data_IF_865487831468
#
_entry.id   IF_865487831468
#
_cell.length_a   1.000
_cell.length_b   1.000
_cell.length_c   1.000
_cell.angle_alpha   90.00
_cell.angle_beta   90.00
_cell.angle_gamma   90.00
#
_symmetry.space_group_name_H-M   'P 1'
#
loop_
_entity.id
_entity.type
_entity.pdbx_description
1 polymer ?
#
# COMPACT_ATOMS: atom_id res chain seq x y z
N UNK A 1 1.42 7.75 11.61
CA UNK A 1 2.31 7.52 10.99
C UNK A 1 3.43 7.89 11.15
N UNK A 2 5.04 6.99 11.09
CA UNK A 2 6.00 7.40 11.15
C UNK A 2 6.96 6.93 10.26
N UNK A 3 8.36 7.34 9.77
CA UNK A 3 9.07 7.35 8.87
C UNK A 3 10.35 7.32 9.12
N UNK A 4 11.32 6.37 8.86
CA UNK A 4 12.46 6.26 8.67
C UNK A 4 13.22 5.07 7.90
N UNK A 5 14.86 6.12 7.57
CA UNK A 5 15.50 5.10 6.56
C UNK A 5 15.82 3.81 7.65
N UNK A 6 15.54 2.43 6.54
CA UNK A 6 16.52 1.48 6.94
C UNK A 6 17.32 1.21 6.56
N UNK A 7 17.87 1.80 5.17
CA UNK A 7 18.92 1.40 4.43
C UNK A 7 18.88 2.89 3.16
N UNK A 8 20.25 2.97 2.54
CA UNK A 8 20.02 3.85 1.44
C UNK A 8 18.87 3.13 0.39
N UNK A 9 18.31 4.42 0.16
CA UNK A 9 17.03 4.46 -0.76
C UNK A 9 16.04 3.13 -0.51
N UNK A 10 15.75 2.73 1.12
CA UNK A 10 15.00 2.37 1.32
C UNK A 10 14.12 2.43 2.57
N UNK A 11 12.62 2.94 2.71
CA UNK A 11 12.15 3.55 3.45
C UNK A 11 11.50 2.12 4.68
N UNK A 12 11.51 2.26 5.91
CA UNK A 12 10.38 1.78 6.74
C UNK A 12 9.43 3.04 7.09
N UNK A 13 8.27 2.17 6.93
CA UNK A 13 6.70 3.31 7.56
C UNK A 13 6.14 2.26 8.48
N UNK A 14 5.81 3.15 9.63
CA UNK A 14 5.22 1.91 10.67
C UNK A 14 3.69 3.30 10.79
N UNK A 15 2.63 2.41 10.36
CA UNK A 15 1.29 3.55 10.33
C UNK A 15 0.23 2.69 11.15
N UNK A 16 -0.61 3.61 11.75
CA UNK A 16 -1.75 2.72 12.03
C UNK A 16 -2.88 2.40 10.60
N UNK A 17 -3.68 0.91 10.70
CA UNK A 17 -4.37 0.31 9.59
C UNK A 17 -5.23 1.75 8.92
N UNK A 18 -5.91 2.20 9.72
CA UNK A 18 -6.53 3.71 8.86
C UNK A 18 -5.52 4.50 8.52
N UNK A 19 -4.82 4.87 8.84
CA UNK A 19 -3.87 5.95 7.62
C UNK A 19 -3.13 5.10 6.56
N UNK A 20 -2.94 3.55 6.55
CA UNK A 20 -2.34 3.22 5.53
C UNK A 20 -3.81 2.71 4.48
N UNK A 21 -4.55 2.53 5.27
CA UNK A 21 -6.13 2.25 4.35
C UNK A 21 -6.06 3.67 3.19
N UNK A 22 -6.19 4.82 3.89
CA UNK A 22 -6.29 6.02 3.61
C UNK A 22 -5.35 6.40 2.03
N UNK A 23 -3.90 6.13 2.68
CA UNK A 23 -2.41 6.31 1.56
C UNK A 23 -3.14 5.23 0.48
N UNK A 24 -3.21 3.66 0.28
CA UNK A 24 -3.62 2.90 -0.65
C UNK A 24 -4.66 3.73 -1.28
N UNK A 25 -6.09 4.13 -0.47
CA UNK A 25 -7.35 4.49 -1.34
C UNK A 25 -6.88 5.84 -2.23
N UNK A 26 -5.96 6.80 -1.76
CA UNK A 26 -5.30 7.79 -2.96
C UNK A 26 -4.89 7.09 -3.91
N UNK A 27 -3.57 6.27 -3.08
CA UNK A 27 -2.72 5.92 -4.24
C UNK A 27 -3.95 5.29 -5.73
N UNK A 28 -4.71 4.40 -5.22
CA UNK A 28 -5.77 3.88 -5.88
C UNK A 28 -6.07 4.73 -7.06
N UNK A 29 -6.86 5.75 -6.38
CA UNK A 29 -7.66 7.10 -7.29
C UNK A 29 -6.33 7.94 -8.18
N UNK A 30 -5.45 7.63 -7.62
CA UNK A 30 -4.45 8.34 -8.76
C UNK A 30 -4.08 7.41 -9.86
N UNK A 31 -3.96 5.95 -9.26
CA UNK A 31 -3.66 4.90 -10.94
C UNK A 31 -4.72 4.49 -11.61
N UNK A 32 -5.82 4.77 -11.04
CA UNK A 32 -7.32 4.81 -11.80
C UNK A 32 -7.30 6.36 -13.16
N UNK A 33 -7.47 7.48 -12.09
CA UNK A 33 -7.64 8.53 -12.84
C UNK A 33 -6.38 9.28 -13.60
N UNK A 34 -5.41 8.67 -13.80
CA UNK A 34 -4.28 9.04 -14.38
C UNK A 34 -4.16 10.02 -14.88
N UNK A 35 -3.82 10.73 -13.62
CA UNK A 35 -3.77 12.41 -14.19
C UNK A 35 -2.27 12.77 -15.02
N UNK A 36 -2.61 13.95 -16.07
CA UNK A 36 -2.02 13.99 -17.62
C UNK A 36 -0.39 14.72 -16.95
N UNK A 37 -0.40 15.21 -16.14
CA UNK A 37 0.64 15.53 -14.99
C UNK A 37 1.87 14.59 -14.94
N UNK A 38 0.98 13.25 -14.70
CA UNK A 38 1.93 12.29 -14.12
C UNK A 38 2.46 11.23 -14.68
N UNK A 39 3.91 10.61 -15.64
CA UNK A 39 4.43 9.87 -16.00
C UNK A 39 3.71 8.43 -15.86
N UNK A 40 3.73 8.05 -17.13
CA UNK A 40 2.82 7.02 -17.81
C UNK A 40 4.27 5.94 -16.92
N UNK A 41 5.28 5.79 -17.02
CA UNK A 41 6.22 4.59 -16.42
C UNK A 41 5.80 5.11 -14.73
N UNK A 42 5.58 5.98 -13.87
CA UNK A 42 5.04 6.29 -12.72
C UNK A 42 3.97 5.81 -12.43
N UNK A 43 2.90 6.09 -13.16
CA UNK A 43 1.58 5.21 -12.93
C UNK A 43 1.76 3.68 -13.25
N UNK A 44 2.49 2.98 -13.88
CA UNK A 44 3.08 1.76 -14.61
C UNK A 44 3.40 1.26 -12.62
N UNK A 45 4.40 1.93 -12.36
CA UNK A 45 5.19 1.54 -10.95
C UNK A 45 4.53 1.12 -9.54
N UNK A 46 3.10 2.55 -9.79
CA UNK A 46 2.10 2.49 -8.49
C UNK A 46 1.17 1.17 -8.94
N UNK A 47 1.02 1.28 -9.86
CA UNK A 47 -0.29 -0.27 -10.04
C UNK A 47 0.69 -1.41 -9.51
N UNK A 48 1.85 -1.64 -10.13
CA UNK A 48 2.60 -2.96 -9.66
C UNK A 48 3.02 -2.84 -7.94
N UNK A 49 3.15 -1.71 -7.20
CA UNK A 49 3.14 -1.78 -6.19
C UNK A 49 1.26 -1.45 -4.91
N UNK A 50 0.87 -1.40 -6.21
CA UNK A 50 -0.57 -1.51 -5.94
C UNK A 50 -1.13 -3.38 -6.01
N UNK A 51 -0.69 -3.90 -6.69
CA UNK A 51 -0.53 -5.30 -6.66
C UNK A 51 -0.11 -5.87 -5.97
N UNK A 52 1.22 -5.61 -5.36
CA UNK A 52 1.95 -6.47 -4.41
C UNK A 52 1.15 -6.19 -3.34
N UNK A 53 0.72 -5.04 -2.96
CA UNK A 53 -0.19 -4.87 -1.56
C UNK A 53 -0.72 -5.69 -1.47
N UNK A 54 -2.10 -6.19 -2.46
CA UNK A 54 -2.99 -7.00 -2.59
C UNK A 54 -2.78 -8.09 -2.24
N UNK A 55 -1.57 -8.78 -3.20
CA UNK A 55 -0.98 -9.90 -2.76
C UNK A 55 -0.59 -10.30 -0.89
N UNK A 56 0.02 -9.42 -0.84
CA UNK A 56 0.15 -9.51 0.98
C UNK A 56 -1.03 -9.37 1.66
N UNK A 57 -1.99 -8.28 1.78
CA UNK A 57 -3.48 -8.10 1.97
C UNK A 57 -3.70 -9.66 1.95
N UNK A 58 -4.08 -10.32 1.14
CA UNK A 58 -4.85 -11.57 1.15
C UNK A 58 -4.11 -12.37 1.70
N UNK A 59 -2.90 -12.71 1.85
CA UNK A 59 -2.11 -13.52 2.45
C UNK A 59 -2.25 -13.50 4.31
N UNK A 60 -1.82 -11.83 4.53
CA UNK A 60 -2.59 -11.72 5.85
C UNK A 60 -3.60 -12.34 6.61
N UNK A 61 -4.83 -12.03 5.68
CA UNK A 61 -5.75 -12.12 6.02
C UNK A 61 -6.38 -13.58 5.86
N UNK A 62 -5.32 -14.26 5.34
CA UNK A 62 -5.38 -15.60 5.38
C UNK A 62 -4.67 -16.40 6.54
N UNK A 63 -3.62 -15.71 6.83
CA UNK A 63 -2.77 -16.05 8.19
C UNK A 63 -3.68 -15.57 9.58
N UNK A 64 -4.60 -14.41 9.30
CA UNK A 64 -5.21 -13.87 10.64
C UNK A 64 -5.46 -15.11 11.59
N UNK A 65 -5.78 -15.35 12.64
CA UNK A 65 -6.00 -16.28 13.80
C UNK A 65 -7.29 -16.19 13.52
N UNK A 66 -8.77 -17.89 13.52
CA UNK A 66 -10.06 -17.38 13.19
C UNK A 66 -10.28 -16.21 15.18
N UNK A 67 -11.40 -15.50 15.10
CA UNK A 67 -11.96 -14.64 15.91
C UNK A 67 -12.23 -15.92 16.92
N UNK A 68 -11.89 -15.77 18.31
CA UNK A 68 -11.88 -16.70 19.64
C UNK A 68 -13.26 -16.54 19.58
N UNK A 69 -14.21 -17.91 19.74
CA UNK A 69 -15.94 -18.05 19.54
C UNK A 69 -16.42 -17.56 20.72
N UNK A 70 -17.40 -16.62 20.99
CA UNK A 70 -18.03 -16.14 22.09
C UNK A 70 -18.82 -16.73 22.06
#
# INVERSE_FOLDING_TARGET
>A
MHLEWARPGVLRATAHAFEFAALVAAARFVAESAPPDIPQDALERLRQVLDDYDAQALRLREAAPPPPHR
#
